data_IF_790785984487
#
_entry.id   IF_790785984487
#
_cell.length_a   1.000
_cell.length_b   1.000
_cell.length_c   1.000
_cell.angle_alpha   90.00
_cell.angle_beta   90.00
_cell.angle_gamma   90.00
#
_symmetry.space_group_name_H-M   'P 1'
#
loop_
_entity.id
_entity.type
_entity.pdbx_description
1 polymer ?
#
# COMPACT_ATOMS: atom_id res chain seq x y z
N UNK A 1 -1.03 10.07 -53.01
CA UNK A 1 0.03 9.57 -52.46
C UNK A 1 -0.61 10.03 -50.96
N UNK A 2 -1.20 9.02 -50.32
CA UNK A 2 -1.81 9.55 -48.69
C UNK A 2 -1.14 8.53 -47.92
N UNK A 3 0.12 9.63 -47.19
CA UNK A 3 1.11 9.21 -46.34
C UNK A 3 -0.15 8.66 -44.61
N UNK A 4 -0.30 7.75 -44.48
CA UNK A 4 -1.11 7.88 -43.22
C UNK A 4 0.15 7.16 -42.25
N UNK A 5 1.04 8.47 -41.33
CA UNK A 5 1.42 8.48 -40.28
C UNK A 5 0.58 7.72 -39.32
N UNK A 6 0.98 6.50 -39.18
CA UNK A 6 0.70 5.25 -37.77
C UNK A 6 1.62 6.43 -36.42
N UNK A 7 0.32 7.25 -36.06
CA UNK A 7 0.66 7.71 -34.26
C UNK A 7 0.74 6.58 -33.76
N UNK A 8 2.16 6.22 -33.30
CA UNK A 8 2.38 5.02 -32.18
C UNK A 8 1.87 5.69 -30.98
N UNK A 9 0.56 4.94 -30.62
CA UNK A 9 0.26 4.95 -29.53
C UNK A 9 1.15 4.79 -28.11
N UNK A 10 1.47 5.86 -27.61
CA UNK A 10 2.07 6.26 -26.60
C UNK A 10 1.49 5.33 -25.72
N UNK A 11 2.45 3.92 -25.29
CA UNK A 11 2.26 3.20 -23.93
C UNK A 11 1.52 3.84 -22.61
N UNK A 12 0.31 3.10 -21.93
CA UNK A 12 -0.10 4.01 -20.77
C UNK A 12 1.31 3.85 -19.97
N UNK A 13 1.63 5.41 -19.22
CA UNK A 13 2.49 5.24 -18.41
C UNK A 13 2.28 4.15 -17.09
N UNK A 14 2.93 3.59 -16.64
CA UNK A 14 2.57 2.82 -15.20
C UNK A 14 2.49 3.58 -14.60
N UNK A 15 1.21 3.07 -13.40
CA UNK A 15 0.98 3.73 -12.65
C UNK A 15 1.14 2.92 -10.99
N UNK A 16 2.26 1.68 -11.07
CA UNK A 16 2.66 1.12 -9.96
C UNK A 16 4.21 0.75 -10.43
N UNK A 17 4.63 0.31 -8.99
CA UNK A 17 6.05 -0.30 -9.08
C UNK A 17 6.14 -1.86 -9.49
N UNK A 18 7.17 -2.12 -9.96
CA UNK A 18 7.36 -3.69 -10.20
C UNK A 18 8.67 -4.20 -9.05
N UNK A 19 8.82 -5.23 -8.99
CA UNK A 19 9.45 -5.48 -7.60
C UNK A 19 10.74 -4.74 -7.68
N UNK A 20 11.52 -4.75 -8.76
CA UNK A 20 13.26 -3.91 -8.77
C UNK A 20 13.00 -2.68 -8.33
N UNK A 21 11.72 -2.01 -8.45
CA UNK A 21 11.21 -0.41 -8.25
C UNK A 21 11.16 -0.29 -7.17
N UNK A 22 10.36 -1.64 -6.84
CA UNK A 22 9.73 -2.20 -4.91
C UNK A 22 11.17 -1.62 -3.87
N UNK A 23 12.42 -2.74 -4.61
CA UNK A 23 13.29 -2.83 -3.58
C UNK A 23 14.23 -2.09 -3.89
N UNK A 24 13.99 -0.65 -4.95
CA UNK A 24 14.96 0.66 -4.69
C UNK A 24 14.39 1.30 -3.76
N UNK A 25 13.01 2.03 -3.77
CA UNK A 25 12.10 2.32 -2.95
C UNK A 25 12.25 2.08 -1.55
N UNK A 26 12.53 0.74 -0.89
CA UNK A 26 12.62 0.32 0.41
C UNK A 26 14.26 0.16 0.74
N UNK A 27 15.01 0.26 -0.09
CA UNK A 27 16.24 0.46 0.34
C UNK A 27 16.60 2.06 0.44
N UNK A 28 16.00 2.44 -0.63
CA UNK A 28 16.23 4.41 0.17
C UNK A 28 15.30 4.66 1.39
N UNK A 29 14.34 4.24 1.60
CA UNK A 29 13.55 4.42 2.97
C UNK A 29 13.93 4.19 4.25
N UNK A 30 15.05 2.85 4.09
CA UNK A 30 16.04 2.46 4.91
C UNK A 30 16.80 3.48 5.48
N UNK A 31 17.25 3.87 4.79
CA UNK A 31 18.18 5.13 4.76
C UNK A 31 17.85 6.68 5.24
N UNK A 32 16.42 6.75 5.52
CA UNK A 32 16.03 7.89 5.86
C UNK A 32 16.09 7.99 7.09
N UNK A 33 16.19 9.07 7.97
CA UNK A 33 16.47 9.76 9.28
C UNK A 33 15.44 9.54 10.22
N UNK A 34 15.21 9.65 11.24
CA UNK A 34 14.29 9.63 12.08
C UNK A 34 13.16 10.59 11.91
N UNK A 35 13.41 11.67 11.77
CA UNK A 35 12.96 12.99 11.54
C UNK A 35 11.65 12.33 10.20
N UNK A 36 11.99 11.71 9.35
CA UNK A 36 11.29 11.66 8.37
C UNK A 36 10.45 9.82 8.50
N UNK A 37 10.97 9.14 9.80
CA UNK A 37 9.89 8.15 10.02
C UNK A 37 8.90 7.80 9.88
N UNK A 38 7.71 8.95 10.02
CA UNK A 38 6.38 8.88 9.62
C UNK A 38 5.77 8.45 8.12
N UNK A 39 6.76 8.92 7.42
CA UNK A 39 6.35 8.86 6.14
C UNK A 39 6.87 7.72 5.57
N UNK A 40 7.96 7.20 6.42
CA UNK A 40 8.44 5.77 5.86
C UNK A 40 7.60 4.56 6.28
N UNK A 41 6.90 4.83 7.74
CA UNK A 41 6.02 3.75 8.37
C UNK A 41 4.35 4.36 7.11
N UNK A 42 4.23 5.04 6.95
CA UNK A 42 3.12 5.45 5.89
C UNK A 42 3.37 4.89 4.54
N UNK A 43 4.60 4.66 3.42
CA UNK A 43 4.52 4.02 2.51
C UNK A 43 4.66 2.70 2.66
N UNK A 44 5.26 2.15 3.35
CA UNK A 44 5.56 0.48 3.92
C UNK A 44 4.12 0.16 4.26
N UNK A 45 3.94 0.54 4.88
CA UNK A 45 2.32 0.20 5.53
C UNK A 45 2.01 -0.23 4.22
N UNK A 46 1.48 0.89 3.70
CA UNK A 46 0.51 0.73 2.22
C UNK A 46 1.30 0.12 1.35
N UNK A 47 2.43 -0.61 0.77
CA UNK A 47 2.99 -1.51 0.23
C UNK A 47 2.45 -2.94 0.66
N UNK A 48 2.87 -2.72 1.91
CA UNK A 48 2.15 -4.52 2.61
C UNK A 48 0.84 -4.47 2.68
N UNK A 49 0.10 -3.29 3.45
CA UNK A 49 -1.60 -3.60 3.21
C UNK A 49 -2.59 -3.38 2.11
N UNK A 50 -1.63 -2.60 1.25
CA UNK A 50 -2.73 -2.08 0.81
C UNK A 50 -3.83 -1.30 0.73
N UNK A 51 -3.72 -0.53 1.87
CA UNK A 51 -4.96 0.21 2.32
C UNK A 51 -4.69 1.71 1.50
N UNK A 52 -6.10 2.76 1.26
CA UNK A 52 -6.22 3.55 0.77
C UNK A 52 -5.74 4.92 1.03
N UNK A 53 -5.53 5.94 0.97
CA UNK A 53 -4.39 6.93 1.60
C UNK A 53 -5.98 7.22 2.77
N UNK A 54 -6.73 7.66 2.35
CA UNK A 54 -8.08 7.72 3.51
C UNK A 54 -8.07 6.63 4.48
N UNK A 55 -7.88 5.78 4.07
CA UNK A 55 -7.81 4.22 5.73
C UNK A 55 -6.43 4.37 5.79
N UNK A 56 -5.87 4.76 5.40
CA UNK A 56 -4.10 4.72 6.30
C UNK A 56 -4.24 6.03 7.01
N UNK A 57 -4.66 7.26 6.71
CA UNK A 57 -4.71 8.20 7.80
C UNK A 57 -5.85 8.54 8.75
N UNK A 58 -6.57 7.26 8.18
CA UNK A 58 -7.66 7.05 9.63
C UNK A 58 -7.13 6.50 10.83
N UNK A 59 -6.10 5.42 10.65
CA UNK A 59 -5.61 4.32 11.35
C UNK A 59 -5.33 5.28 12.71
N UNK A 60 -5.54 4.34 13.52
CA UNK A 60 -5.16 4.52 15.49
C UNK A 60 -4.48 3.84 15.98
N UNK A 61 -3.68 4.15 16.83
CA UNK A 61 -2.47 3.26 17.37
C UNK A 61 -3.83 1.82 18.28
N UNK A 62 -4.53 1.61 18.34
CA UNK A 62 -5.39 0.70 18.81
C UNK A 62 -5.90 -0.25 17.58
N UNK A 63 -5.83 0.16 16.12
CA UNK A 63 -5.84 -0.91 15.36
C UNK A 63 -5.03 -1.71 14.85
N UNK A 64 -3.59 -1.21 15.76
CA UNK A 64 -2.55 -1.99 15.14
C UNK A 64 -2.84 -3.20 16.52
N UNK A 65 -2.14 -4.27 16.05
CA UNK A 65 -2.05 -5.07 17.19
C UNK A 65 -0.18 -5.65 16.80
N UNK A 66 0.87 -5.59 17.95
CA UNK A 66 1.94 -5.30 16.94
C UNK A 66 2.45 -6.89 17.86
N UNK A 67 1.78 -7.72 18.67
CA UNK A 67 1.89 -8.71 19.10
C UNK A 67 1.99 -9.52 18.08
N UNK A 68 0.87 -9.70 17.08
CA UNK A 68 0.26 -10.49 16.12
C UNK A 68 0.39 -10.25 14.80
N UNK A 69 1.04 -8.71 14.67
CA UNK A 69 1.26 -8.63 13.62
C UNK A 69 -0.09 -8.39 12.60
N UNK A 70 -1.50 -7.82 13.18
CA UNK A 70 -2.89 -7.54 12.35
C UNK A 70 -2.54 -6.04 12.49
N UNK A 71 -3.20 -5.29 11.45
CA UNK A 71 -3.76 -3.95 10.88
C UNK A 71 -5.61 -3.79 10.45
N UNK A 72 -6.37 -3.50 11.52
CA UNK A 72 -7.42 -3.89 11.24
C UNK A 72 -7.73 -2.35 10.59
N UNK A 73 -8.71 -2.24 9.60
CA UNK A 73 -9.10 -1.19 8.73
C UNK A 73 -10.50 -0.94 8.84
N UNK A 74 -10.87 -0.13 9.69
CA UNK A 74 -12.31 0.20 9.87
C UNK A 74 -12.81 1.43 10.06
N UNK A 75 -12.01 2.25 9.52
CA UNK A 75 -12.14 3.63 9.22
C UNK A 75 -11.70 4.27 7.91
N UNK A 76 -11.90 5.63 7.65
CA UNK A 76 -11.15 6.29 6.25
C UNK A 76 -11.32 7.98 7.18
N UNK A 77 -10.17 8.76 6.94
CA UNK A 77 -9.70 10.09 6.95
C UNK A 77 -10.36 10.94 6.04
N UNK A 78 -10.84 12.06 5.88
CA UNK A 78 -10.73 12.65 4.87
C UNK A 78 -10.69 14.18 5.08
N UNK A 79 -10.34 15.44 4.39
CA UNK A 79 -10.71 16.70 4.85
C UNK A 79 -11.51 17.20 3.81
N UNK A 80 -11.97 18.26 4.70
CA UNK A 80 -13.12 18.91 3.88
C UNK A 80 -12.40 20.65 4.17
N UNK A 81 -12.62 21.75 3.69
CA UNK A 81 -12.11 23.06 4.20
C UNK A 81 -12.81 23.65 5.07
N UNK A 82 -14.28 23.32 5.38
CA UNK A 82 -15.38 24.09 6.18
C UNK A 82 -15.03 22.79 7.65
N UNK A 83 -14.70 21.83 7.32
CA UNK A 83 -14.44 20.96 8.73
C UNK A 83 -12.96 20.45 9.06
N UNK A 84 -12.16 20.51 8.23
CA UNK A 84 -10.82 20.03 8.70
C UNK A 84 -10.42 18.54 8.31
N UNK A 85 -9.55 17.78 9.46
CA UNK A 85 -9.63 16.66 8.95
C UNK A 85 -10.61 15.83 9.66
N UNK A 86 -11.74 14.86 9.39
CA UNK A 86 -12.79 14.46 9.47
C UNK A 86 -12.16 13.15 9.43
N UNK A 87 -12.78 11.98 10.59
CA UNK A 87 -13.29 10.52 10.42
C UNK A 87 -14.74 10.09 9.61
N UNK A 88 -14.37 9.12 8.49
CA UNK A 88 -15.81 8.68 8.18
C UNK A 88 -15.51 6.94 8.18
N UNK A 89 -16.76 6.48 9.11
CA UNK A 89 -17.03 5.45 9.01
C UNK A 89 -17.42 4.49 7.29
N UNK A 90 -16.57 3.47 6.83
CA UNK A 90 -16.88 2.79 5.72
C UNK A 90 -17.85 2.51 5.71
N UNK A 91 -18.82 2.83 4.18
CA UNK A 91 -19.76 2.88 3.10
C UNK A 91 -20.33 1.74 3.26
N UNK A 92 -19.44 0.43 3.08
CA UNK A 92 -19.94 -1.29 3.08
C UNK A 92 -19.15 -1.93 4.19
N UNK A 93 -19.69 -3.19 4.45
CA UNK A 93 -18.96 -3.67 5.70
C UNK A 93 -17.84 -4.38 4.92
N UNK A 94 -17.73 -4.74 3.28
CA UNK A 94 -16.26 -5.22 2.79
C UNK A 94 -14.96 -4.47 2.82
N UNK A 95 -15.43 -3.29 3.33
CA UNK A 95 -14.31 -2.61 3.59
C UNK A 95 -13.26 -2.57 4.81
N UNK A 96 -14.31 -3.55 5.90
CA UNK A 96 -13.85 -3.52 7.25
C UNK A 96 -13.30 -4.58 7.18
N UNK A 97 -11.73 -4.64 7.22
CA UNK A 97 -11.21 -5.77 7.71
C UNK A 97 -9.60 -6.11 8.22
N UNK A 98 -8.72 -7.13 8.43
CA UNK A 98 -8.29 -7.33 9.16
C UNK A 98 -6.61 -7.58 7.87
N UNK A 99 -5.58 -7.32 8.34
CA UNK A 99 -4.74 -7.05 7.08
C UNK A 99 -3.06 -7.60 8.15
N UNK A 100 -2.85 -8.54 7.79
CA UNK A 100 -1.49 -9.42 8.29
C UNK A 100 -0.25 -8.62 8.05
N UNK A 101 0.64 -8.33 8.69
CA UNK A 101 1.95 -7.74 8.11
C UNK A 101 3.25 -8.29 9.02
N UNK A 102 4.13 -8.28 8.11
CA UNK A 102 5.18 -9.13 8.14
C UNK A 102 5.94 -8.63 9.34
N UNK A 103 7.10 -9.18 10.62
CA UNK A 103 7.69 -9.03 11.16
C UNK A 103 8.53 -7.71 11.48
N UNK A 104 8.80 -7.40 10.11
CA UNK A 104 10.23 -6.05 9.82
C UNK A 104 9.18 -4.99 9.50
N UNK A 105 8.07 -5.14 9.01
CA UNK A 105 7.02 -4.07 9.42
C UNK A 105 6.71 -3.70 11.25
N UNK A 106 6.30 -4.93 11.48
CA UNK A 106 5.77 -4.77 13.19
C UNK A 106 7.37 -4.23 13.73
N UNK A 107 8.55 -4.19 13.49
CA UNK A 107 9.75 -4.03 13.94
C UNK A 107 9.77 -2.59 13.99
N UNK A 108 9.28 -1.58 12.61
CA UNK A 108 9.31 -0.53 12.28
C UNK A 108 8.64 0.61 13.03
N UNK A 109 7.07 -0.38 13.33
CA UNK A 109 6.05 0.56 14.08
C UNK A 109 6.21 0.69 15.35
N UNK A 110 7.16 -0.65 15.75
CA UNK A 110 7.79 -0.81 17.76
C UNK A 110 8.76 0.51 17.30
N UNK A 111 9.48 1.11 16.45
CA UNK A 111 10.61 2.32 16.55
C UNK A 111 9.66 3.29 16.63
N UNK A 112 8.72 3.49 15.41
CA UNK A 112 7.73 4.34 15.10
C UNK A 112 6.89 4.84 16.70
N UNK A 113 6.37 3.70 17.12
CA UNK A 113 5.92 4.43 18.33
C UNK A 113 6.76 4.69 19.89
N UNK A 114 8.15 4.45 19.42
CA UNK A 114 8.96 5.10 20.86
C UNK A 114 9.54 6.58 19.92
N UNK A 115 9.39 6.53 18.92
CA UNK A 115 9.78 8.24 18.50
C UNK A 115 7.86 8.95 18.67
N UNK A 116 6.98 8.19 18.48
CA UNK A 116 6.16 9.25 18.67
C UNK A 116 5.71 8.93 20.23
N UNK A 117 6.18 8.41 20.89
CA UNK A 117 5.87 9.03 22.61
C UNK A 117 6.71 9.83 23.41
N UNK A 118 8.08 9.57 22.36
CA UNK A 118 9.01 10.73 22.58
C UNK A 118 8.51 12.58 22.06
N UNK A 119 7.59 12.26 20.88
CA UNK A 119 7.62 13.36 20.64
C UNK A 119 6.00 13.97 21.40
N UNK A 120 5.18 13.14 21.63
CA UNK A 120 4.42 13.73 22.47
C UNK A 120 4.76 13.90 24.00
N UNK A 121 5.75 13.43 24.69
CA UNK A 121 6.46 13.91 25.84
C UNK A 121 7.14 14.99 25.84
N UNK A 122 7.62 15.63 24.88
CA UNK A 122 8.30 16.64 24.32
C UNK A 122 7.13 17.91 24.10
N UNK A 123 6.37 17.55 23.43
CA UNK A 123 5.21 18.71 23.09
C UNK A 123 4.55 18.91 24.73
N UNK A 124 4.30 18.11 25.02
CA UNK A 124 3.57 17.73 26.67
C UNK A 124 1.98 18.42 26.54
N UNK A 125 1.66 19.43 27.40
CA UNK A 125 0.49 20.39 27.46
C UNK A 125 0.08 20.64 25.92
N UNK A 126 0.78 21.01 25.11
CA UNK A 126 1.08 21.43 23.56
C UNK A 126 0.16 20.28 22.66
N UNK A 127 0.41 19.00 23.35
CA UNK A 127 0.08 17.48 22.29
C UNK A 127 -1.70 17.33 22.25
N UNK A 128 -2.15 17.29 21.07
CA UNK A 128 -3.46 17.11 21.00
C UNK A 128 -3.53 15.47 21.25
N UNK A 129 -3.89 14.85 21.88
CA UNK A 129 -4.17 13.37 21.66
C UNK A 129 -5.47 12.60 20.41
N UNK A 130 -4.88 12.70 19.63
CA UNK A 130 -5.50 12.04 18.54
C UNK A 130 -6.10 11.20 18.40
N UNK A 131 -4.68 9.54 19.00
CA UNK A 131 -4.99 8.46 19.22
C UNK A 131 -4.55 8.01 17.49
N UNK A 132 -4.35 8.86 16.71
CA UNK A 132 -4.32 9.07 15.11
C UNK A 132 -2.70 8.21 14.87
N UNK A 133 -2.31 7.01 14.27
CA UNK A 133 -1.49 7.01 13.61
C UNK A 133 -0.36 8.01 12.77
N UNK A 134 -0.85 8.64 12.44
CA UNK A 134 -0.20 9.65 11.56
C UNK A 134 -0.35 11.26 11.95
N UNK A 135 0.27 11.58 13.12
CA UNK A 135 0.19 13.18 13.42
C UNK A 135 1.33 14.43 12.78
N UNK A 136 0.31 15.51 12.73
CA UNK A 136 1.50 16.41 12.85
C UNK A 136 2.42 16.53 14.18
N UNK A 137 3.29 17.19 14.49
CA UNK A 137 4.29 17.42 15.56
C UNK A 137 3.54 17.94 16.33
N UNK A 138 2.12 18.76 16.68
CA UNK A 138 1.50 18.62 17.94
C UNK A 138 0.39 17.59 17.91
N UNK A 139 0.12 16.61 17.63
CA UNK A 139 -0.35 15.62 17.76
C UNK A 139 -1.83 15.53 17.07
N UNK A 140 -1.65 16.32 16.57
CA UNK A 140 -3.42 16.70 15.73
C UNK A 140 -3.21 15.89 14.13
N UNK A 141 -4.61 15.51 14.14
CA UNK A 141 -4.63 14.40 12.39
C UNK A 141 -3.58 15.02 11.74
N UNK A 142 -2.56 14.64 10.95
CA UNK A 142 -2.40 14.57 9.27
C UNK A 142 -2.99 15.25 8.55
N UNK A 143 -2.61 16.81 7.67
CA UNK A 143 -3.74 16.33 6.18
C UNK A 143 -3.35 15.43 5.36
N UNK A 144 -4.02 14.63 5.01
CA UNK A 144 -4.24 14.02 3.66
C UNK A 144 -3.17 14.36 2.55
N UNK A 145 -3.03 15.31 2.35
CA UNK A 145 -2.43 15.60 1.03
C UNK A 145 -0.69 15.75 1.43
N UNK A 146 -0.09 15.84 2.53
CA UNK A 146 1.05 16.16 3.40
C UNK A 146 1.97 14.76 2.86
N UNK A 147 1.29 13.86 2.90
CA UNK A 147 1.98 11.98 2.66
C UNK A 147 2.04 11.82 1.13
N UNK A 148 0.61 12.31 0.65
CA UNK A 148 0.84 11.84 -1.26
C UNK A 148 2.06 13.07 -1.60
N UNK A 149 1.44 14.25 -1.42
CA UNK A 149 2.33 15.57 -1.96
C UNK A 149 4.24 15.55 -1.56
N UNK A 150 4.95 14.38 -0.31
CA UNK A 150 5.76 14.14 -0.28
C UNK A 150 6.63 13.05 -0.64
N UNK A 151 5.08 11.90 -0.85
CA UNK A 151 5.94 10.80 -1.65
C UNK A 151 6.13 11.10 -2.97
N UNK A 152 5.41 11.80 -3.80
CA UNK A 152 5.37 12.35 -5.30
C UNK A 152 7.36 13.17 -5.04
N UNK A 153 7.63 13.86 -4.51
CA UNK A 153 8.65 14.61 -4.11
C UNK A 153 9.72 13.94 -3.90
N UNK A 154 9.32 12.57 -3.28
CA UNK A 154 10.50 11.66 -2.68
C UNK A 154 10.79 10.84 -3.76
N UNK A 155 10.01 10.33 -4.65
CA UNK A 155 10.48 9.45 -5.93
C UNK A 155 10.86 10.12 -6.78
N UNK A 156 10.52 11.05 -7.16
CA UNK A 156 11.28 11.65 -8.14
C UNK A 156 12.70 12.36 -7.72
N UNK A 157 13.02 12.32 -6.40
CA UNK A 157 14.42 12.52 -5.88
C UNK A 157 15.40 11.59 -5.96
N UNK A 158 14.96 10.22 -5.62
CA UNK A 158 15.12 9.54 -5.72
C UNK A 158 15.66 8.77 -7.57
N UNK A 159 15.48 9.31 -8.55
CA UNK A 159 15.14 8.89 -9.83
C UNK A 159 14.26 7.66 -10.19
N UNK A 160 12.93 7.11 -9.00
CA UNK A 160 11.95 6.20 -9.73
C UNK A 160 10.68 6.69 -10.08
N UNK A 161 10.04 6.69 -11.46
CA UNK A 161 9.03 7.14 -11.81
C UNK A 161 8.23 7.61 -10.94
N UNK A 162 7.42 8.68 -11.17
CA UNK A 162 6.81 9.33 -10.44
C UNK A 162 5.49 8.59 -10.34
N UNK A 163 4.93 7.98 -9.89
CA UNK A 163 2.99 7.92 -9.53
C UNK A 163 2.81 8.65 -8.57
N UNK A 164 1.09 8.64 -8.45
CA UNK A 164 0.36 9.08 -7.31
C UNK A 164 0.62 7.95 -6.07
N UNK A 165 0.43 8.14 -5.07
CA UNK A 165 0.32 7.08 -3.78
C UNK A 165 -0.91 6.19 -3.98
N UNK A 166 -1.95 6.63 -4.09
CA UNK A 166 -2.99 5.67 -4.72
C UNK A 166 -1.89 4.31 -5.71
N UNK A 167 -1.05 4.79 -6.20
CA UNK A 167 0.14 3.97 -7.30
C UNK A 167 0.53 2.44 -6.26
N UNK A 168 0.89 3.13 -4.95
CA UNK A 168 1.73 2.14 -4.46
C UNK A 168 0.79 0.62 -3.46
N UNK A 169 -0.90 0.98 -3.54
CA UNK A 169 -1.84 0.18 -3.66
C UNK A 169 -1.97 -0.91 -4.68
N UNK A 170 -1.70 -0.73 -6.04
CA UNK A 170 -1.54 -0.98 -7.15
C UNK A 170 -0.20 -2.05 -6.99
N UNK A 171 0.85 -1.44 -6.71
CA UNK A 171 2.06 -2.17 -6.39
C UNK A 171 1.70 -3.43 -5.81
N UNK A 172 1.12 -2.94 -4.61
CA UNK A 172 0.22 -4.32 -3.46
C UNK A 172 0.11 -5.55 -3.91
N UNK A 173 -1.04 -5.36 -4.85
CA UNK A 173 -2.01 -6.16 -5.32
C UNK A 173 -1.51 -6.65 -7.11
N UNK A 174 -0.48 -6.04 -7.83
CA UNK A 174 0.39 -6.38 -8.95
C UNK A 174 1.31 -7.62 -8.56
N UNK A 175 1.85 -7.29 -7.20
CA UNK A 175 3.25 -7.91 -6.38
C UNK A 175 2.69 -9.24 -6.25
N UNK A 176 1.46 -8.96 -5.44
CA UNK A 176 0.37 -10.38 -4.70
C UNK A 176 -0.08 -11.51 -5.73
N UNK A 177 -0.34 -10.63 -6.92
CA UNK A 177 -0.55 -11.65 -8.13
C UNK A 177 0.49 -12.26 -8.83
N UNK A 178 1.71 -11.32 -9.12
CA UNK A 178 2.96 -12.13 -9.24
C UNK A 178 3.61 -12.91 -8.64
N UNK A 179 3.42 -13.22 -7.53
CA UNK A 179 3.63 -14.34 -6.57
C UNK A 179 2.42 -15.54 -6.81
N UNK A 180 1.37 -15.47 -7.89
CA UNK A 180 0.59 -16.59 -7.99
C UNK A 180 -0.38 -16.59 -6.43
N UNK A 181 -0.88 -15.19 -5.64
CA UNK A 181 -1.52 -15.63 -4.74
C UNK A 181 -2.84 -15.01 -5.09
N UNK A 182 -4.25 -15.72 -4.79
CA UNK A 182 -5.34 -15.53 -5.34
C UNK A 182 -6.25 -14.18 -5.81
N UNK A 183 -6.79 -14.22 -6.78
CA UNK A 183 -7.20 -12.86 -6.69
C UNK A 183 -8.36 -12.68 -6.08
N UNK A 184 -8.95 -13.49 -5.72
CA UNK A 184 -10.21 -13.87 -4.32
C UNK A 184 -8.98 -13.22 -3.29
N UNK A 185 -7.85 -13.53 -2.73
CA UNK A 185 -7.33 -13.26 -1.31
C UNK A 185 -6.76 -11.89 -1.44
N UNK A 186 -6.49 -11.62 -2.96
CA UNK A 186 -5.55 -10.08 -2.96
C UNK A 186 -6.98 -8.96 -3.36
N UNK A 187 -8.19 -9.24 -3.65
CA UNK A 187 -9.58 -8.58 -3.29
C UNK A 187 -9.88 -8.43 -2.05
N UNK A 188 -10.11 -9.74 -1.45
CA UNK A 188 -10.46 -9.56 0.41
C UNK A 188 -9.19 -8.62 1.18
N UNK A 189 -7.90 -8.84 1.08
CA UNK A 189 -7.23 -7.77 1.26
C UNK A 189 -7.75 -6.59 1.23
N UNK A 190 -7.37 -5.84 -0.10
CA UNK A 190 -7.67 -4.59 -0.53
C UNK A 190 -9.05 -4.51 -0.19
N UNK A 191 -10.09 -5.40 0.17
CA UNK A 191 -11.17 -4.91 0.36
C UNK A 191 -11.91 -4.08 -0.51
N UNK A 192 -12.24 -5.18 -1.34
CA UNK A 192 -12.57 -4.63 -2.72
C UNK A 192 -13.83 -4.74 -2.54
N UNK A 193 -15.40 -4.79 -3.10
CA UNK A 193 -16.72 -5.06 -2.72
C UNK A 193 -16.94 -5.96 -3.66
N UNK A 194 -15.97 -6.22 -5.13
CA UNK A 194 -16.43 -6.92 -6.45
C UNK A 194 -15.41 -7.56 -6.73
N UNK A 195 -15.18 -8.49 -7.00
CA UNK A 195 -13.78 -9.14 -7.21
C UNK A 195 -13.48 -8.70 -8.64
N UNK A 196 -13.92 -8.58 -9.25
CA UNK A 196 -14.14 -7.27 -10.89
C UNK A 196 -13.07 -6.62 -10.96
N UNK A 197 -13.06 -5.91 -9.61
CA UNK A 197 -12.40 -4.07 -9.60
C UNK A 197 -11.16 -4.85 -9.74
N UNK A 198 -10.72 -5.98 -8.88
CA UNK A 198 -9.22 -6.37 -9.01
C UNK A 198 -8.72 -7.00 -9.98
N UNK A 199 -9.76 -7.88 -10.92
CA UNK A 199 -9.24 -8.51 -12.22
C UNK A 199 -9.05 -7.61 -13.19
N UNK A 200 -10.19 -6.65 -13.22
CA UNK A 200 -10.02 -5.95 -14.84
C UNK A 200 -9.19 -5.49 -14.74
N UNK A 201 -8.06 -5.19 -13.52
CA UNK A 201 -7.07 -4.20 -13.49
C UNK A 201 -5.52 -5.27 -13.70
N UNK A 202 -5.79 -6.44 -13.59
CA UNK A 202 -4.63 -7.49 -13.64
C UNK A 202 -4.72 -8.55 -14.53
N UNK A 203 -5.91 -8.56 -15.67
CA UNK A 203 -6.09 -9.48 -16.82
C UNK A 203 -4.61 -9.67 -17.39
N UNK A 204 -3.54 -8.44 -17.59
CA UNK A 204 -2.69 -9.32 -18.52
C UNK A 204 -1.68 -10.27 -17.31
N UNK A 205 -1.19 -10.07 -16.06
CA UNK A 205 -0.16 -10.71 -15.19
C UNK A 205 -1.13 -12.22 -15.87
N UNK A 206 -2.48 -12.29 -15.43
CA UNK A 206 -3.17 -13.80 -15.08
C UNK A 206 -3.54 -14.36 -16.44
N UNK A 207 -3.32 -13.94 -17.44
CA UNK A 207 -2.86 -14.42 -18.82
C UNK A 207 -1.86 -15.26 -19.03
N UNK A 208 -0.50 -15.06 -18.50
CA UNK A 208 0.47 -15.37 -18.25
C UNK A 208 0.58 -16.92 -17.52
N UNK A 209 -0.35 -16.97 -16.97
CA UNK A 209 -0.33 -18.24 -15.86
C UNK A 209 -0.94 -19.25 -16.51
N UNK A 210 -1.83 -19.04 -17.57
CA UNK A 210 -2.65 -19.98 -18.38
C UNK A 210 -2.36 -21.19 -18.65
N UNK A 211 -1.03 -21.18 -19.38
CA UNK A 211 0.44 -21.97 -19.66
C UNK A 211 0.46 -22.66 -18.53
N UNK A 212 0.75 -22.21 -17.30
CA UNK A 212 1.19 -23.03 -16.14
C UNK A 212 0.00 -23.72 -15.79
N UNK A 213 -1.30 -23.13 -15.81
CA UNK A 213 -2.30 -23.67 -15.49
C UNK A 213 -2.35 -25.12 -16.21
N UNK A 214 -1.92 -25.52 -17.16
CA UNK A 214 -1.54 -26.42 -18.29
C UNK A 214 -0.97 -27.65 -17.93
N UNK A 215 0.72 -27.06 -17.88
CA UNK A 215 1.73 -27.61 -17.00
C UNK A 215 1.08 -28.24 -15.84
N UNK A 216 0.40 -27.64 -14.90
CA UNK A 216 0.51 -28.04 -13.55
C UNK A 216 -0.75 -29.53 -13.99
N UNK A 217 -1.44 -29.40 -14.46
CA UNK A 217 -2.49 -30.44 -14.55
C UNK A 217 -1.93 -31.80 -15.89
N UNK A 218 -1.26 -31.59 -16.36
CA UNK A 218 0.13 -32.13 -16.82
C UNK A 218 1.10 -32.89 -15.71
N UNK A 219 1.42 -32.39 -14.98
CA UNK A 219 2.52 -32.84 -13.97
C UNK A 219 1.58 -33.38 -12.91
N UNK A 220 -0.10 -33.42 -12.60
CA UNK A 220 -0.90 -34.05 -11.81
C UNK A 220 -1.30 -35.31 -12.33
N UNK A 221 -1.64 -35.33 -13.35
CA UNK A 221 -2.52 -36.52 -13.96
C UNK A 221 -1.06 -37.25 -14.91
N UNK A 222 0.11 -37.14 -15.77
CA UNK A 222 0.61 -37.45 -16.50
C UNK A 222 1.70 -38.21 -15.04
N UNK A 223 2.02 -39.54 -15.14
CA UNK A 223 3.26 -40.05 -14.87
C UNK A 223 3.99 -39.32 -14.52
N UNK A 224 5.57 -39.36 -14.41
CA UNK A 224 6.92 -38.45 -14.82
C UNK A 224 7.35 -39.61 -15.22
N UNK A 225 7.70 -39.85 -16.51
CA UNK A 225 8.29 -40.64 -17.49
C UNK A 225 9.73 -40.00 -17.11
N UNK A 226 10.60 -40.84 -16.16
CA UNK A 226 12.28 -41.02 -16.13
C UNK A 226 12.33 -41.36 -17.55
N UNK A 227 12.97 -40.38 -18.17
CA UNK A 227 13.75 -40.25 -19.42
C UNK A 227 14.83 -41.15 -18.95
N UNK A 228 15.25 -42.32 -18.81
CA UNK A 228 16.45 -43.18 -18.49
C UNK A 228 17.49 -42.75 -19.45
#
# INVERSE_FOLDING_TARGET
RSRHQFLAKRKPKRRYYDDEQCKILLQNLSSLGEDKIKYKVAIILTIFTGVRLGELMGLEWQDIDLKTGIVSINRSSQYLADKGVFTKTPKTESSIREVAIPDFVVSLLEQYKLWYDEQKSFCDELWTDSNRLLVQADGKPMHPSTISKWFVKYVGKIGLPVINFHGLRHTNATLLISQNIDVAVVAARLGHAQITTTFNFYVHPIISHNRNAGNALENLLLPQQKLV
#
